data_IF_687841399139
#
_entry.id   IF_687841399139
#
_cell.length_a   1.000
_cell.length_b   1.000
_cell.length_c   1.000
_cell.angle_alpha   90.00
_cell.angle_beta   90.00
_cell.angle_gamma   90.00
#
_symmetry.space_group_name_H-M   'P 1'
#
loop_
_entity.id
_entity.type
_entity.pdbx_description
1 polymer ?
#
# COMPACT_ATOMS: atom_id res chain seq x y z
N UNK A 1 -16.76 -2.88 6.10
CA UNK A 1 -18.14 -2.91 5.21
C UNK A 1 -18.12 -1.41 4.71
N UNK A 2 -17.62 0.21 5.91
CA UNK A 2 -17.87 1.21 5.31
C UNK A 2 -17.26 1.45 4.28
N UNK A 3 -16.12 1.27 3.53
CA UNK A 3 -15.16 1.52 3.23
C UNK A 3 -15.56 1.20 1.67
N UNK A 4 -16.37 -0.12 1.43
CA UNK A 4 -16.65 -0.53 0.05
C UNK A 4 -17.94 0.05 -0.30
N UNK A 5 -18.85 0.75 0.65
CA UNK A 5 -20.07 1.53 -0.04
C UNK A 5 -19.39 2.91 -0.25
N UNK A 6 -18.14 3.88 0.41
CA UNK A 6 -17.79 4.49 0.21
C UNK A 6 -17.06 4.80 -1.13
N UNK A 7 -16.45 4.00 -1.31
CA UNK A 7 -15.63 4.06 -2.71
C UNK A 7 -15.55 2.89 -3.47
N UNK A 8 -17.25 2.84 -3.56
CA UNK A 8 -17.98 1.76 -4.57
C UNK A 8 -17.13 0.75 -5.10
N UNK A 9 -16.43 0.49 -4.15
CA UNK A 9 -15.77 -1.26 -4.38
C UNK A 9 -16.84 -2.52 -3.91
N UNK A 10 -16.40 -3.45 -4.87
CA UNK A 10 -17.25 -4.75 -4.64
C UNK A 10 -16.78 -5.70 -3.60
N UNK A 11 -17.49 -5.75 -3.10
CA UNK A 11 -16.72 -6.49 -1.74
C UNK A 11 -15.98 -7.96 -2.39
N UNK A 12 -17.33 -8.86 -3.41
CA UNK A 12 -16.70 -10.08 -3.52
C UNK A 12 -15.25 -10.23 -4.30
N UNK A 13 -14.68 -8.89 -4.53
CA UNK A 13 -13.53 -8.95 -5.75
C UNK A 13 -12.39 -8.25 -5.05
N UNK A 14 -12.58 -8.17 -3.63
CA UNK A 14 -11.61 -7.61 -2.87
C UNK A 14 -11.21 -9.62 -2.50
N UNK A 15 -9.61 -10.11 -2.96
CA UNK A 15 -8.74 -10.92 -2.66
C UNK A 15 -8.42 -11.07 -1.38
N UNK A 16 -7.44 -9.61 -0.60
CA UNK A 16 -7.15 -9.90 0.44
C UNK A 16 -6.75 -8.11 0.86
N UNK A 17 -7.20 -8.12 2.41
CA UNK A 17 -6.75 -6.83 2.39
C UNK A 17 -5.63 -6.34 3.45
N UNK A 18 -4.58 -5.89 3.85
CA UNK A 18 -3.53 -5.79 4.49
C UNK A 18 -3.38 -4.56 5.24
N UNK A 19 -3.22 -4.64 6.77
CA UNK A 19 -3.15 -3.59 7.57
C UNK A 19 -1.60 -3.13 7.41
N UNK A 20 -1.23 -2.12 7.54
CA UNK A 20 -0.23 -1.46 8.00
C UNK A 20 0.46 -1.32 9.34
N UNK A 21 1.30 -1.84 9.82
CA UNK A 21 1.40 -2.43 11.22
C UNK A 21 1.79 -0.46 11.66
N UNK A 22 1.29 -0.28 12.55
CA UNK A 22 1.55 0.64 13.71
C UNK A 22 3.08 0.64 14.46
N UNK A 23 3.85 2.06 13.63
CA UNK A 23 4.92 2.05 13.84
C UNK A 23 5.06 3.42 14.80
N UNK A 24 5.74 3.37 16.10
CA UNK A 24 5.94 4.78 17.24
C UNK A 24 6.95 5.44 16.69
N UNK A 25 7.68 5.50 15.50
CA UNK A 25 8.38 6.18 14.95
C UNK A 25 8.40 7.64 14.22
N UNK A 26 6.97 8.01 14.55
CA UNK A 26 6.90 9.56 13.81
C UNK A 26 6.79 9.10 12.48
N UNK A 27 7.39 8.77 11.57
CA UNK A 27 7.31 8.82 10.43
C UNK A 27 6.14 7.58 9.67
N UNK A 28 5.32 8.01 8.67
CA UNK A 28 4.03 7.22 8.75
C UNK A 28 3.93 6.96 7.29
N UNK A 29 4.51 7.06 6.25
CA UNK A 29 4.73 7.08 5.51
C UNK A 29 5.61 5.65 4.88
N UNK A 30 4.57 4.79 4.48
CA UNK A 30 5.14 2.96 4.20
C UNK A 30 5.02 3.25 2.63
N UNK A 31 6.34 2.74 1.86
CA UNK A 31 6.40 2.55 0.26
C UNK A 31 5.93 1.59 -0.26
N UNK A 32 5.65 1.66 -1.47
CA UNK A 32 5.06 -0.17 -2.25
C UNK A 32 6.25 -0.39 -3.23
N UNK A 33 7.35 -1.26 -2.46
CA UNK A 33 8.08 -2.19 -3.47
C UNK A 33 7.94 -2.78 -4.47
N UNK A 34 8.68 -3.25 -4.96
CA UNK A 34 8.51 -4.84 -6.00
C UNK A 34 9.61 -5.42 -4.70
N UNK A 35 8.99 -6.94 -4.47
CA UNK A 35 9.84 -7.89 -3.61
C UNK A 35 11.13 -8.43 -5.28
N UNK A 36 12.42 -7.20 -4.44
CA UNK A 36 13.50 -7.85 -5.00
C UNK A 36 14.31 -8.34 -4.15
N UNK A 37 14.24 -9.75 -3.94
CA UNK A 37 14.94 -10.72 -3.19
C UNK A 37 16.50 -10.62 -2.93
N UNK A 38 16.77 -8.89 -2.57
CA UNK A 38 18.25 -8.67 -2.47
C UNK A 38 17.99 -7.19 -1.39
N UNK A 39 18.79 -7.24 -0.39
CA UNK A 39 19.25 -6.30 0.19
C UNK A 39 19.33 -4.55 -0.62
N UNK A 40 20.29 -4.98 -1.88
CA UNK A 40 20.85 -3.50 -1.99
C UNK A 40 19.79 -2.87 -3.07
N UNK A 41 19.53 -1.85 -2.32
CA UNK A 41 18.58 -0.68 -2.66
C UNK A 41 19.10 -0.10 -4.08
N UNK A 42 19.51 -0.56 -4.84
CA UNK A 42 19.69 -0.04 -6.20
C UNK A 42 19.13 -0.69 -7.28
N UNK A 43 18.38 -1.94 -6.89
CA UNK A 43 17.71 -2.97 -7.62
C UNK A 43 16.07 -2.64 -7.11
N UNK A 44 15.90 -1.63 -5.99
CA UNK A 44 14.38 -2.14 -5.78
C UNK A 44 13.66 -0.74 -6.89
N UNK A 45 12.89 -1.60 -7.30
CA UNK A 45 11.42 -0.80 -8.61
C UNK A 45 10.21 -0.40 -7.06
N UNK A 46 10.04 0.85 -7.26
CA UNK A 46 9.17 1.90 -6.37
C UNK A 46 8.15 1.74 -7.35
N UNK A 47 6.75 1.40 -6.76
CA UNK A 47 5.70 2.00 -7.34
C UNK A 47 5.40 3.53 -7.70
N UNK A 48 5.24 3.41 -8.59
CA UNK A 48 4.86 5.33 -8.94
C UNK A 48 3.52 5.16 -9.79
N UNK A 49 2.87 6.59 -9.73
CA UNK A 49 1.30 7.05 -10.78
C UNK A 49 1.61 8.19 -10.45
N UNK A 50 1.80 9.37 -11.83
CA UNK A 50 1.50 9.92 -12.83
C UNK A 50 3.13 10.62 -12.07
N UNK A 51 4.09 9.70 -11.92
CA UNK A 51 5.16 10.14 -11.92
C UNK A 51 5.90 10.30 -10.36
N UNK A 52 4.94 10.25 -9.62
CA UNK A 52 5.62 10.32 -8.27
C UNK A 52 5.47 9.07 -7.35
N UNK A 53 6.08 8.76 -6.28
CA UNK A 53 5.75 7.62 -5.57
C UNK A 53 4.89 7.80 -4.75
N UNK A 54 4.44 6.50 -4.92
CA UNK A 54 3.13 6.36 -3.74
C UNK A 54 3.60 5.88 -2.42
N UNK A 55 3.27 6.87 -1.42
CA UNK A 55 3.01 6.48 -0.14
C UNK A 55 1.75 6.52 0.35
N UNK A 56 1.84 5.66 1.55
CA UNK A 56 0.75 4.95 2.59
C UNK A 56 1.26 5.45 3.46
N UNK A 57 0.15 6.13 4.19
CA UNK A 57 -0.02 6.47 5.46
C UNK A 57 -1.08 5.78 6.45
N UNK A 58 -0.97 5.93 7.82
CA UNK A 58 -1.90 4.85 8.73
C UNK A 58 -3.07 5.65 8.40
N UNK A 59 -4.15 4.64 8.13
CA UNK A 59 -5.16 4.48 7.86
C UNK A 59 -5.71 3.82 6.35
N UNK A 60 -4.87 3.84 5.79
CA UNK A 60 -4.90 3.76 3.94
C UNK A 60 -4.87 1.88 3.78
N UNK A 61 -5.88 1.95 2.80
CA UNK A 61 -6.55 0.44 2.14
C UNK A 61 -5.74 0.57 0.82
N UNK A 62 -4.86 -0.87 1.04
CA UNK A 62 -4.35 -1.64 -0.27
C UNK A 62 -5.31 -2.47 -0.51
N UNK A 63 -5.93 -2.44 -1.43
CA UNK A 63 -6.69 -3.56 -1.86
C UNK A 63 -6.05 -4.29 -3.65
N UNK A 64 -6.65 -5.77 -3.20
CA UNK A 64 -5.69 -6.81 -4.92
C UNK A 64 -7.29 -7.01 -5.32
N UNK A 65 -6.85 -6.90 -6.23
CA UNK A 65 -8.36 -7.17 -7.48
C UNK A 65 -8.15 -8.34 -8.46
#
# INVERSE_FOLDING_TARGET
MEYCEKYKINPPTIKNTIELPILNTGWSDWRILNDCETDDRSYWIELTKDGKPVCLSFGDLLIER
#
